data_IF_626005258442
#
_entry.id   IF_626005258442
#
_cell.length_a   1.000
_cell.length_b   1.000
_cell.length_c   1.000
_cell.angle_alpha   90.00
_cell.angle_beta   90.00
_cell.angle_gamma   90.00
#
_symmetry.space_group_name_H-M   'P 1'
#
loop_
_entity.id
_entity.type
_entity.pdbx_description
1 polymer ?
#
# COMPACT_ATOMS: atom_id res chain seq x y z
N UNK A 1 23.93 12.67 -4.26
CA UNK A 1 22.98 13.83 -3.72
C UNK A 1 21.59 13.15 -3.28
N UNK A 2 20.96 13.49 -1.86
CA UNK A 2 19.82 13.26 -2.01
C UNK A 2 19.05 14.07 -2.92
N UNK A 3 17.93 14.03 -3.32
CA UNK A 3 16.59 13.94 -3.73
C UNK A 3 16.07 14.94 -2.64
N UNK A 4 15.39 15.56 -3.03
CA UNK A 4 14.08 16.50 -1.63
C UNK A 4 13.20 15.35 -1.40
N UNK A 5 12.65 15.59 -0.48
CA UNK A 5 11.50 14.46 -0.53
C UNK A 5 9.97 15.02 -1.21
N UNK A 6 10.05 15.93 -1.55
CA UNK A 6 9.14 16.21 -2.86
C UNK A 6 9.19 15.97 -4.05
N UNK A 7 10.62 16.04 -4.62
CA UNK A 7 11.27 15.37 -5.56
C UNK A 7 10.56 13.84 -5.42
N UNK A 8 11.03 13.13 -4.67
CA UNK A 8 10.93 12.07 -4.41
C UNK A 8 9.14 11.72 -4.32
N UNK A 9 8.31 12.60 -3.78
CA UNK A 9 6.78 12.27 -3.46
C UNK A 9 6.22 12.39 -5.51
N UNK A 10 7.05 13.57 -6.12
CA UNK A 10 6.45 14.11 -7.57
C UNK A 10 6.87 12.89 -8.35
N UNK A 11 7.66 11.90 -7.83
CA UNK A 11 8.26 10.79 -9.22
C UNK A 11 7.55 9.71 -9.09
N UNK A 12 7.16 9.48 -7.55
CA UNK A 12 5.81 8.88 -6.88
C UNK A 12 4.94 8.82 -8.14
N UNK A 13 4.15 10.00 -8.44
CA UNK A 13 3.05 10.43 -9.27
C UNK A 13 3.53 9.74 -10.27
N UNK A 14 4.18 9.35 -10.94
CA UNK A 14 5.38 9.07 -12.26
C UNK A 14 4.48 7.63 -12.19
N UNK A 15 5.03 6.51 -11.20
CA UNK A 15 4.74 5.21 -10.80
C UNK A 15 3.60 4.96 -12.12
N UNK A 16 4.24 3.30 -12.68
CA UNK A 16 3.36 2.73 -13.28
C UNK A 16 2.04 2.32 -12.23
N UNK A 17 0.89 2.30 -12.71
CA UNK A 17 -0.16 2.34 -12.23
C UNK A 17 -0.16 0.55 -12.46
N UNK A 18 -0.69 -0.09 -11.58
CA UNK A 18 -0.67 -1.83 -11.00
C UNK A 18 -1.95 -1.84 -11.78
N UNK A 19 -2.18 -2.45 -12.76
CA UNK A 19 -2.94 -3.11 -13.38
C UNK A 19 -3.00 -4.57 -13.31
N UNK A 20 -2.75 -5.33 -12.38
CA UNK A 20 -2.94 -7.22 -12.20
C UNK A 20 -1.39 -7.34 -13.07
N UNK A 21 -0.34 -6.98 -13.76
CA UNK A 21 0.73 -7.85 -13.56
C UNK A 21 1.93 -7.28 -12.85
N UNK A 22 3.40 -7.72 -13.15
CA UNK A 22 4.42 -7.51 -12.01
C UNK A 22 3.82 -7.04 -10.55
N UNK A 23 3.03 -8.19 -9.94
CA UNK A 23 2.63 -7.27 -8.34
C UNK A 23 3.88 -6.81 -7.47
N UNK A 24 4.99 -8.00 -7.47
CA UNK A 24 6.10 -7.88 -6.92
C UNK A 24 6.69 -6.61 -6.96
N UNK A 25 7.37 -6.29 -8.35
CA UNK A 25 7.64 -4.86 -8.54
C UNK A 25 7.09 -3.70 -8.22
N UNK A 26 5.41 -3.60 -8.61
CA UNK A 26 4.83 -2.41 -7.82
C UNK A 26 4.51 -2.69 -6.72
N UNK A 27 4.82 -3.59 -6.09
CA UNK A 27 4.27 -3.81 -4.42
C UNK A 27 5.54 -3.23 -3.84
N UNK A 28 7.21 -3.58 -4.40
CA UNK A 28 8.11 -2.75 -3.59
C UNK A 28 8.07 -1.43 -3.66
N UNK A 29 7.66 -0.69 -4.81
CA UNK A 29 8.04 0.73 -5.61
C UNK A 29 6.43 1.29 -4.39
N UNK A 30 5.37 0.54 -4.14
CA UNK A 30 4.58 1.13 -3.45
C UNK A 30 5.01 0.92 -1.68
N UNK A 31 5.69 0.03 -1.11
CA UNK A 31 6.07 -0.07 0.27
C UNK A 31 6.96 0.58 0.43
N UNK A 32 8.13 1.54 -0.76
CA UNK A 32 9.14 2.33 -0.11
C UNK A 32 8.59 3.62 -0.45
N UNK A 33 7.52 4.20 -1.26
CA UNK A 33 6.47 5.11 -1.01
C UNK A 33 5.89 5.78 0.22
N UNK A 34 5.31 4.24 0.64
CA UNK A 34 4.67 4.44 2.23
C UNK A 34 5.52 4.62 3.26
N UNK A 35 6.34 4.31 2.97
CA UNK A 35 7.85 4.34 3.87
C UNK A 35 8.33 5.61 4.63
N UNK A 36 8.42 6.05 2.97
CA UNK A 36 9.19 7.65 2.50
C UNK A 36 7.95 8.36 3.06
N UNK A 37 6.55 8.50 3.43
CA UNK A 37 5.53 8.94 3.74
C UNK A 37 5.49 8.80 5.10
N UNK A 38 6.08 7.51 6.55
CA UNK A 38 6.16 7.47 7.32
C UNK A 38 4.78 6.41 7.64
N UNK A 39 4.09 6.30 6.81
CA UNK A 39 2.75 5.56 7.12
C UNK A 39 2.75 3.96 6.96
N UNK A 40 3.66 3.28 6.60
CA UNK A 40 3.98 1.90 5.99
C UNK A 40 3.63 0.81 7.23
N UNK A 41 3.83 1.82 8.52
CA UNK A 41 3.58 0.81 9.60
C UNK A 41 2.20 0.28 9.95
N UNK A 42 1.18 1.07 9.33
CA UNK A 42 -0.44 0.66 9.26
C UNK A 42 -0.39 -0.44 8.90
N UNK A 43 0.06 -1.07 8.07
CA UNK A 43 0.34 -2.48 6.96
C UNK A 43 0.09 -3.63 8.23
N UNK A 44 1.15 -3.38 9.10
CA UNK A 44 1.45 -4.91 9.75
C UNK A 44 1.29 -4.51 11.43
N UNK A 45 0.41 -2.85 11.97
CA UNK A 45 0.33 -2.44 13.32
C UNK A 45 -1.12 -2.23 13.14
N UNK A 46 -1.75 -3.05 14.55
CA UNK A 46 -3.36 -2.89 14.48
C UNK A 46 -3.25 -1.22 15.08
N UNK A 47 -4.36 -1.01 14.96
CA UNK A 47 -5.28 0.30 15.39
C UNK A 47 -5.35 0.35 17.02
N UNK A 48 -4.59 1.26 17.88
CA UNK A 48 -4.92 1.18 19.20
C UNK A 48 -6.21 0.99 19.52
N UNK A 49 -6.80 0.17 20.56
CA UNK A 49 -8.06 0.33 20.93
C UNK A 49 -8.50 1.60 21.98
N UNK A 50 -10.11 1.55 21.40
CA UNK A 50 -10.41 3.07 22.12
C UNK A 50 -10.70 2.47 23.65
N UNK A 51 -10.63 3.21 24.60
CA UNK A 51 -11.46 3.25 25.97
C UNK A 51 -11.49 4.14 26.58
N UNK A 52 -12.33 3.86 27.93
CA UNK A 52 -13.12 4.83 28.47
C UNK A 52 -12.46 6.12 29.57
N UNK A 53 -11.26 5.80 30.00
CA UNK A 53 -10.52 6.37 30.58
C UNK A 53 -9.01 6.59 29.80
N UNK A 54 -9.04 7.18 28.18
CA UNK A 54 -7.86 7.44 27.99
C UNK A 54 -7.41 8.51 28.12
N UNK A 55 -5.87 8.61 28.15
CA UNK A 55 -5.11 9.82 27.98
C UNK A 55 -5.17 11.00 26.63
N UNK A 56 -4.85 11.83 26.88
CA UNK A 56 -5.34 12.97 25.46
C UNK A 56 -3.73 12.42 24.81
N UNK A 57 -2.53 11.74 25.36
CA UNK A 57 -1.68 11.52 24.38
C UNK A 57 -2.38 9.64 23.58
N UNK A 58 -3.21 8.64 24.61
CA UNK A 58 -3.49 7.58 23.55
C UNK A 58 -4.64 8.28 22.68
N UNK A 59 -5.70 8.96 22.70
CA UNK A 59 -6.60 9.64 22.04
C UNK A 59 -5.38 10.56 20.99
N UNK A 60 -4.58 10.77 20.94
CA UNK A 60 -4.07 11.69 19.92
C UNK A 60 -3.04 10.87 18.90
N UNK A 61 -2.72 9.64 19.40
CA UNK A 61 -1.93 8.24 19.13
C UNK A 61 -3.30 7.89 18.24
N UNK A 62 -4.29 7.38 18.63
CA UNK A 62 -5.22 6.84 17.61
C UNK A 62 -5.73 7.67 16.52
N UNK A 63 -6.03 8.82 16.90
CA UNK A 63 -7.05 9.81 15.40
C UNK A 63 -5.06 10.08 14.87
N UNK A 64 -4.20 10.11 15.43
CA UNK A 64 -2.90 9.67 14.17
C UNK A 64 -3.20 8.81 13.18
N UNK A 65 -2.92 7.32 13.83
CA UNK A 65 -3.19 6.51 13.47
C UNK A 65 -4.56 5.97 12.09
N UNK A 66 -5.74 6.32 12.67
CA UNK A 66 -6.28 6.65 11.50
C UNK A 66 -5.83 7.52 10.35
N UNK A 67 -5.95 8.93 10.77
CA UNK A 67 -4.99 9.15 9.39
C UNK A 67 -4.16 8.83 8.89
N UNK A 68 -3.16 8.48 9.23
CA UNK A 68 -2.27 7.63 8.61
C UNK A 68 -2.83 6.04 7.88
N UNK A 69 -3.43 5.70 8.29
CA UNK A 69 -4.13 4.05 7.84
C UNK A 69 -4.97 4.79 6.52
N UNK A 70 -6.17 6.05 6.55
CA UNK A 70 -6.47 7.31 5.78
C UNK A 70 -5.22 7.28 4.52
N UNK A 71 -4.54 7.35 4.83
CA UNK A 71 -3.83 8.59 4.10
C UNK A 71 -2.65 6.75 2.80
N UNK A 72 -2.40 6.50 3.71
CA UNK A 72 -2.10 4.81 3.34
C UNK A 72 -2.80 4.07 2.36
N UNK A 73 -4.04 4.02 2.83
CA UNK A 73 -5.13 3.48 1.96
C UNK A 73 -4.94 4.14 0.41
N UNK A 74 -5.15 5.67 0.50
CA UNK A 74 -5.16 6.34 -0.61
C UNK A 74 -4.58 6.22 -1.70
N UNK A 75 -3.17 5.60 -0.88
CA UNK A 75 -1.99 6.07 -2.05
C UNK A 75 -1.63 4.63 -2.49
N UNK A 76 -2.39 3.56 -2.01
CA UNK A 76 -2.59 2.62 -2.65
C UNK A 76 -3.59 2.00 -3.49
N UNK A 77 -4.64 2.51 -3.29
CA UNK A 77 -5.53 3.13 -4.45
C UNK A 77 -5.12 3.73 -5.62
N UNK A 78 -4.52 5.13 -4.84
CA UNK A 78 -4.04 5.71 -6.28
C UNK A 78 -2.95 5.15 -7.21
N UNK A 79 -2.57 4.62 -6.74
CA UNK A 79 -1.73 3.65 -7.46
C UNK A 79 -1.94 2.34 -8.26
N UNK A 80 -3.30 2.38 -8.62
CA UNK A 80 -4.07 0.99 -9.50
C UNK A 80 -4.32 1.71 -10.55
N UNK A 81 -4.83 0.83 -11.86
CA UNK A 81 -6.01 0.88 -12.78
C UNK A 81 -7.23 1.56 -12.52
N UNK A 82 -8.01 2.15 -12.72
CA UNK A 82 -9.15 2.48 -12.16
C UNK A 82 -10.16 1.45 -12.33
N UNK A 83 -9.78 0.78 -13.37
CA UNK A 83 -10.51 -0.92 -13.51
C UNK A 83 -10.54 -1.60 -11.78
N UNK A 84 -9.07 -1.84 -11.32
CA UNK A 84 -8.50 -2.04 -9.92
C UNK A 84 -9.41 -1.27 -8.72
N UNK A 85 -9.10 -0.16 -8.52
CA UNK A 85 -9.68 0.81 -8.24
C UNK A 85 -11.40 0.48 -7.94
N UNK A 86 -11.99 0.85 -9.17
CA UNK A 86 -13.08 0.22 -8.94
C UNK A 86 -13.95 -0.94 -7.89
N UNK A 87 -12.44 -1.94 -8.41
CA UNK A 87 -13.01 -3.30 -7.22
C UNK A 87 -12.63 -2.81 -5.75
N UNK A 88 -11.66 -2.34 -5.72
CA UNK A 88 -11.13 -2.56 -4.34
C UNK A 88 -11.46 -0.98 -3.34
N UNK A 89 -11.76 -0.17 -4.18
CA UNK A 89 -12.12 1.18 -2.87
C UNK A 89 -12.84 1.27 -2.24
N UNK A 90 -14.23 0.53 -1.78
CA UNK A 90 -14.62 -0.12 -0.57
C UNK A 90 -13.83 -0.44 0.66
N UNK A 91 -12.45 -1.49 0.35
CA UNK A 91 -11.89 -1.56 1.47
C UNK A 91 -11.79 -1.34 2.45
N UNK A 92 -11.82 -1.42 3.99
CA UNK A 92 -12.17 -1.12 5.41
C UNK A 92 -10.75 0.39 5.76
N UNK A 93 -9.75 -0.66 5.11
CA UNK A 93 -8.24 -0.42 5.73
C UNK A 93 -7.54 -0.69 4.65
N UNK A 94 -5.85 0.15 5.07
CA UNK A 94 -4.85 -0.47 4.05
C UNK A 94 -4.85 -1.52 4.74
N UNK A 95 -4.67 -1.95 5.32
CA UNK A 95 -4.81 -3.78 6.25
C UNK A 95 -5.42 -4.23 5.26
N UNK A 96 -6.20 -4.25 5.02
CA UNK A 96 -7.46 -5.09 4.24
C UNK A 96 -7.70 -5.41 2.75
N UNK A 97 -7.27 -4.15 2.57
CA UNK A 97 -6.79 -4.06 0.85
C UNK A 97 -5.64 -4.58 1.29
N UNK A 98 -4.54 -4.38 1.18
CA UNK A 98 -3.21 -5.03 1.13
C UNK A 98 -3.31 -6.41 1.27
N UNK A 99 -3.56 -6.99 2.42
CA UNK A 99 -3.91 -8.13 2.37
C UNK A 99 -4.86 -9.16 1.45
N UNK A 100 -5.48 -8.60 0.72
CA UNK A 100 -6.46 -8.72 -0.69
C UNK A 100 -5.66 -8.52 -1.61
N UNK A 101 -4.43 -8.05 -2.14
CA UNK A 101 -3.58 -7.32 -3.29
C UNK A 101 -2.84 -8.88 -3.21
N UNK A 102 -1.93 -9.16 -1.60
CA UNK A 102 -0.92 -10.46 -1.83
C UNK A 102 -1.82 -11.26 -1.81
N UNK A 103 -2.82 -11.66 -1.13
CA UNK A 103 -3.48 -13.37 -1.58
C UNK A 103 -3.83 -13.30 -3.23
N UNK A 104 -4.53 -12.35 -3.83
CA UNK A 104 -4.44 -12.50 -5.19
C UNK A 104 -3.54 -12.77 -6.31
N UNK A 105 -2.59 -11.41 -5.93
CA UNK A 105 -1.49 -11.01 -6.75
C UNK A 105 -0.03 -11.75 -6.59
N UNK A 106 0.12 -12.34 -5.74
CA UNK A 106 1.54 -13.09 -5.06
C UNK A 106 1.70 -14.40 -5.65
N UNK A 107 0.58 -14.92 -5.60
CA UNK A 107 0.40 -16.26 -6.72
C UNK A 107 0.51 -16.52 -8.16
N UNK A 108 -0.10 -15.41 -8.65
CA UNK A 108 -0.19 -14.99 -10.10
C UNK A 108 0.92 -14.87 -10.62
N UNK A 109 2.16 -13.80 -9.97
CA UNK A 109 2.88 -13.70 -10.43
C UNK A 109 4.15 -14.03 -10.63
N UNK A 110 4.24 -15.34 -9.52
CA UNK A 110 5.01 -16.56 -9.02
C UNK A 110 4.78 -17.47 -9.84
N UNK A 111 3.21 -17.80 -10.75
CA UNK A 111 2.87 -18.54 -11.66
C UNK A 111 3.65 -18.18 -13.37
N UNK A 112 3.54 -16.89 -13.50
CA UNK A 112 3.54 -16.03 -14.61
C UNK A 112 4.61 -16.26 -15.16
N UNK A 113 5.77 -15.95 -13.87
CA UNK A 113 7.13 -16.08 -14.41
C UNK A 113 7.59 -17.57 -14.15
N UNK A 114 7.48 -18.57 -13.71
CA UNK A 114 7.82 -19.76 -13.93
C UNK A 114 7.48 -20.23 -15.42
N UNK A 115 6.06 -19.74 -16.09
CA UNK A 115 5.57 -20.80 -17.43
C UNK A 115 6.24 -19.59 -18.37
N UNK A 116 6.50 -18.07 -18.21
CA UNK A 116 7.72 -17.52 -19.08
C UNK A 116 8.92 -18.24 -19.16
N UNK A 117 9.19 -18.66 -18.18
CA UNK A 117 10.91 -19.33 -18.36
C UNK A 117 11.15 -20.64 -18.93
N UNK A 118 9.64 -21.11 -19.16
CA UNK A 118 9.67 -22.74 -19.63
C UNK A 118 9.08 -22.46 -21.30
N UNK A 119 9.16 -21.24 -21.64
CA UNK A 119 8.56 -21.36 -22.98
C UNK A 119 10.11 -20.37 -23.71
N UNK A 120 11.09 -20.36 -23.00
CA UNK A 120 12.08 -19.49 -23.44
C UNK A 120 13.37 -20.41 -23.87
N UNK A 121 12.99 -21.88 -23.03
CA UNK A 121 13.77 -22.92 -23.43
C UNK A 121 13.66 -24.00 -24.75
#
# INVERSE_FOLDING_TARGET
>A
MAASLKEMTSDFVKLEKFDGGNFIRWQKKMKFLLTTLKVAYVLNMARPEEKDDETVAETRDRQKWDNDDYICLRHILNGMSDSLFDIYQSSPSAKDLWDKLETRYMREDATSKKWNSIKEE
#
